data_IF_055182750046
#
_entry.id   IF_055182750046
#
_cell.length_a   1.000
_cell.length_b   1.000
_cell.length_c   1.000
_cell.angle_alpha   90.00
_cell.angle_beta   90.00
_cell.angle_gamma   90.00
#
_symmetry.space_group_name_H-M   'P 1'
#
loop_
_entity.id
_entity.type
_entity.pdbx_description
1 polymer ?
#
# COMPACT_ATOMS: atom_id res chain seq x y z
N UNK A 1 -11.55 -4.07 6.20
CA UNK A 1 -11.24 -4.47 7.08
C UNK A 1 -11.65 -3.85 8.43
N UNK A 2 -12.11 -2.89 7.81
CA UNK A 2 -12.80 -2.04 9.04
C UNK A 2 -11.73 -1.33 9.90
N UNK A 3 -10.37 -1.37 10.06
CA UNK A 3 -9.38 -1.14 10.89
C UNK A 3 -8.63 0.00 11.72
N UNK A 4 -9.88 1.00 10.77
CA UNK A 4 -9.70 2.44 11.12
C UNK A 4 -11.08 3.06 11.43
N UNK A 5 -10.70 3.56 12.83
CA UNK A 5 -11.72 4.41 13.14
C UNK A 5 -11.39 5.97 13.72
N UNK A 6 -12.13 6.59 13.42
CA UNK A 6 -11.67 8.07 13.85
C UNK A 6 -12.70 9.13 13.46
N UNK A 7 -12.42 10.20 14.26
CA UNK A 7 -13.50 11.63 14.10
C UNK A 7 -12.44 12.40 13.01
N UNK A 8 -13.53 13.15 11.98
CA UNK A 8 -12.70 14.01 10.99
C UNK A 8 -11.86 14.99 11.51
N UNK A 9 -10.84 15.14 11.61
CA UNK A 9 -9.69 16.22 12.27
C UNK A 9 -9.63 15.58 13.84
N UNK A 10 -9.61 14.72 13.76
CA UNK A 10 -9.12 14.14 15.17
C UNK A 10 -8.23 12.93 14.94
N UNK A 11 -7.40 12.52 15.82
CA UNK A 11 -6.44 11.07 15.42
C UNK A 11 -6.80 10.04 15.49
N UNK A 12 -6.92 9.41 14.14
CA UNK A 12 -7.15 8.60 13.82
C UNK A 12 -6.98 7.23 14.54
N UNK A 13 -7.60 5.59 15.10
CA UNK A 13 -6.86 4.53 16.09
C UNK A 13 -7.12 3.20 14.72
N UNK A 14 -5.84 2.65 14.72
CA UNK A 14 -5.75 1.89 13.95
C UNK A 14 -5.23 0.46 14.90
N UNK A 15 -6.80 -0.43 14.56
CA UNK A 15 -6.88 -1.37 15.41
C UNK A 15 -6.21 -2.97 15.14
N UNK A 16 -5.27 -3.12 16.13
CA UNK A 16 -4.42 -4.17 15.39
C UNK A 16 -4.90 -5.39 14.96
N UNK A 17 -6.41 -5.73 15.66
CA UNK A 17 -6.46 -6.92 15.77
C UNK A 17 -7.82 -7.17 14.04
N UNK A 18 -7.51 -6.33 13.31
CA UNK A 18 -8.02 -5.92 12.25
C UNK A 18 -6.98 -5.83 11.69
N UNK A 19 -6.46 -5.01 11.26
CA UNK A 19 -5.26 -4.85 10.32
C UNK A 19 -4.71 -6.07 9.86
N UNK A 20 -4.37 -5.83 8.86
CA UNK A 20 -4.00 -7.23 7.56
C UNK A 20 -2.42 -6.09 7.36
N UNK A 21 -1.84 -5.34 7.91
CA UNK A 21 -0.26 -5.11 7.20
C UNK A 21 -0.69 -4.55 6.09
N UNK A 22 -1.44 -4.29 5.35
CA UNK A 22 -1.25 -3.76 3.87
C UNK A 22 -0.97 -2.66 3.56
N UNK A 23 -0.66 -1.93 4.45
CA UNK A 23 0.08 -0.45 4.06
C UNK A 23 -0.35 0.29 3.74
N UNK A 24 -1.93 0.23 3.09
CA UNK A 24 -2.42 1.34 2.02
C UNK A 24 -2.27 2.49 3.16
N UNK A 25 -3.09 2.55 4.53
CA UNK A 25 -3.06 3.58 4.98
C UNK A 25 -2.25 4.55 5.22
N UNK A 26 -0.73 4.33 5.37
CA UNK A 26 1.00 4.99 5.24
C UNK A 26 0.50 5.42 4.20
N UNK A 27 0.19 4.95 3.09
CA UNK A 27 0.64 5.62 1.33
C UNK A 27 -0.30 6.81 1.02
N UNK A 28 -1.53 6.87 1.90
CA UNK A 28 -1.89 7.82 1.68
C UNK A 28 -2.38 9.24 2.71
N UNK A 29 -1.52 8.17 3.96
CA UNK A 29 -1.43 9.37 5.07
C UNK A 29 -0.71 10.88 4.35
N UNK A 30 -1.68 12.00 4.77
CA UNK A 30 -1.06 12.76 4.10
C UNK A 30 0.28 13.42 4.91
N UNK A 31 0.20 13.20 6.66
CA UNK A 31 1.41 13.72 7.62
C UNK A 31 2.77 12.67 8.12
N UNK A 32 2.39 11.53 6.82
CA UNK A 32 3.35 10.19 7.21
C UNK A 32 3.44 10.11 8.33
N UNK A 33 2.55 10.03 8.98
CA UNK A 33 2.24 9.33 10.61
C UNK A 33 1.93 8.19 10.83
N UNK A 34 2.10 7.20 9.90
CA UNK A 34 1.91 5.94 10.18
C UNK A 34 3.24 4.62 10.08
N UNK A 35 3.57 4.21 10.96
CA UNK A 35 4.63 3.08 10.79
C UNK A 35 4.22 2.05 10.34
N UNK A 36 5.24 1.11 9.44
CA UNK A 36 4.76 -0.43 8.98
C UNK A 36 4.80 -1.32 10.20
N UNK A 37 4.61 -2.74 9.55
CA UNK A 37 5.18 -3.92 10.81
C UNK A 37 6.41 -3.84 11.32
N UNK A 38 7.67 -3.24 10.54
CA UNK A 38 8.57 -3.08 10.69
C UNK A 38 9.12 -1.86 11.47
N UNK A 39 8.35 -0.98 12.05
CA UNK A 39 8.38 -0.01 12.04
C UNK A 39 9.24 1.20 11.85
N UNK A 40 9.17 0.93 10.32
CA UNK A 40 9.51 2.39 9.20
C UNK A 40 8.25 3.13 9.13
N UNK A 41 8.59 3.99 8.74
CA UNK A 41 7.52 5.55 8.53
C UNK A 41 7.02 5.09 6.61
N UNK A 42 5.72 5.15 7.09
CA UNK A 42 4.86 4.92 6.04
C UNK A 42 5.21 6.44 4.92
N UNK A 43 5.87 6.29 3.97
CA UNK A 43 5.55 7.58 2.81
C UNK A 43 4.78 7.63 1.66
N UNK A 44 4.00 8.72 1.56
CA UNK A 44 3.34 9.12 0.59
C UNK A 44 3.61 9.29 -1.06
N UNK A 45 3.46 8.38 -1.82
CA UNK A 45 4.22 8.84 -2.98
C UNK A 45 3.69 9.42 -3.93
N UNK A 46 4.09 10.57 -5.37
CA UNK A 46 3.49 11.15 -6.07
C UNK A 46 2.93 9.48 -7.31
N UNK A 47 2.00 9.36 -7.77
CA UNK A 47 1.23 8.79 -8.74
C UNK A 47 2.53 8.33 -9.53
N UNK A 48 3.08 8.97 -10.10
CA UNK A 48 4.22 8.60 -10.79
C UNK A 48 5.62 7.80 -10.48
N UNK A 49 5.38 7.79 -9.45
CA UNK A 49 6.76 7.17 -8.18
C UNK A 49 6.16 6.33 -7.58
N UNK A 50 4.79 5.79 -7.30
CA UNK A 50 4.00 5.09 -6.24
C UNK A 50 4.46 3.65 -6.97
N UNK A 51 4.84 2.66 -5.48
CA UNK A 51 5.31 1.20 -5.97
C UNK A 51 3.85 0.94 -6.50
N UNK A 52 4.01 0.11 -7.47
CA UNK A 52 2.87 -0.96 -8.44
C UNK A 52 3.33 -1.99 -8.61
N UNK A 53 2.36 -2.92 -8.78
CA UNK A 53 2.80 -4.15 -8.91
C UNK A 53 3.07 -4.39 -10.48
N UNK A 54 4.10 -5.14 -10.87
CA UNK A 54 4.29 -5.76 -12.45
C UNK A 54 4.47 -6.77 -12.28
N UNK A 55 3.91 -7.48 -13.68
CA UNK A 55 4.15 -9.03 -14.38
C UNK A 55 5.18 -8.97 -14.65
N UNK A 56 6.04 -10.47 -14.84
CA UNK A 56 6.72 -11.20 -15.31
C UNK A 56 5.79 -12.05 -15.85
N UNK A 57 5.76 -12.05 -17.66
CA UNK A 57 4.86 -12.55 -18.50
C UNK A 57 5.49 -14.01 -18.68
N UNK A 58 6.69 -14.21 -18.38
CA UNK A 58 7.10 -15.29 -18.63
C UNK A 58 6.82 -16.40 -17.27
N UNK A 59 6.69 -16.01 -16.07
CA UNK A 59 6.64 -16.57 -14.66
C UNK A 59 4.73 -16.76 -14.82
N UNK A 60 3.84 -16.38 -15.27
CA UNK A 60 2.76 -15.94 -14.93
C UNK A 60 1.98 -16.99 -15.77
N UNK A 61 1.48 -18.24 -14.79
CA UNK A 61 0.24 -19.05 -14.93
C UNK A 61 -1.08 -18.79 -15.77
N UNK A 62 -1.10 -17.66 -15.79
CA UNK A 62 -2.17 -16.68 -16.05
C UNK A 62 -3.81 -17.22 -15.17
N UNK A 63 -4.87 -17.70 -15.93
CA UNK A 63 -6.31 -18.29 -15.54
C UNK A 63 -6.16 -19.60 -14.76
N UNK A 64 -4.28 -20.21 -14.82
CA UNK A 64 -4.89 -21.31 -13.81
C UNK A 64 -4.68 -20.86 -12.04
N UNK A 65 -4.47 -19.56 -12.17
CA UNK A 65 -3.59 -19.30 -10.83
C UNK A 65 -4.51 -18.19 -9.80
N UNK A 66 -5.05 -17.23 -10.77
CA UNK A 66 -6.01 -15.88 -10.24
C UNK A 66 -5.72 -15.57 -8.78
N UNK A 67 -4.73 -16.47 -8.08
CA UNK A 67 -4.37 -15.46 -6.81
C UNK A 67 -4.25 -14.54 -6.40
N UNK A 68 -3.97 -13.97 -6.76
CA UNK A 68 -3.30 -12.59 -7.03
C UNK A 68 -4.55 -11.67 -7.85
N UNK A 69 -5.30 -11.81 -8.03
CA UNK A 69 -6.63 -11.36 -8.07
C UNK A 69 -7.49 -11.28 -6.98
N UNK A 70 -7.10 -12.96 -6.41
CA UNK A 70 -8.44 -12.93 -5.47
C UNK A 70 -7.97 -12.14 -4.42
N UNK A 71 -6.40 -12.47 -3.82
CA UNK A 71 -6.15 -11.73 -2.88
C UNK A 71 -5.99 -10.19 -2.41
N UNK A 72 -6.05 -9.47 -3.71
CA UNK A 72 -6.69 -8.08 -3.81
C UNK A 72 -7.48 -7.38 -3.20
N UNK A 73 -7.74 -6.60 -1.97
CA UNK A 73 -8.52 -5.99 -1.56
C UNK A 73 -9.27 -5.02 -2.24
N UNK A 74 -8.03 -4.41 -3.07
CA UNK A 74 -8.59 -2.86 -4.06
C UNK A 74 -9.08 -3.40 -5.30
N UNK A 75 -8.98 -4.31 -5.72
CA UNK A 75 -9.52 -5.18 -7.20
C UNK A 75 -8.86 -4.43 -8.12
N UNK A 76 -7.43 -4.30 -8.04
CA UNK A 76 -5.88 -3.89 -8.65
C UNK A 76 -5.79 -4.60 -9.82
N UNK A 77 -6.56 -6.09 -9.98
CA UNK A 77 -5.61 -7.07 -10.88
C UNK A 77 -6.58 -7.75 -11.85
N UNK A 78 -6.53 -8.21 -12.76
CA UNK A 78 -7.49 -8.34 -13.70
C UNK A 78 -6.86 -9.61 -14.48
N UNK A 79 -7.58 -10.66 -15.38
CA UNK A 79 -7.09 -11.34 -16.70
C UNK A 79 -7.69 -10.76 -17.85
N UNK A 80 -6.71 -10.10 -18.42
CA UNK A 80 -6.65 -10.08 -19.77
C UNK A 80 -6.32 -11.09 -20.81
N UNK A 81 -7.22 -11.00 -21.85
CA UNK A 81 -6.53 -12.08 -23.39
C UNK A 81 -5.34 -11.40 -23.75
N UNK A 82 -3.95 -11.86 -23.78
CA UNK A 82 -3.23 -11.57 -24.68
C UNK A 82 -2.74 -12.66 -25.89
N UNK A 83 -2.70 -11.95 -27.04
CA UNK A 83 -2.40 -12.87 -27.92
C UNK A 83 -1.10 -13.60 -28.00
N UNK A 84 0.03 -13.60 -26.81
CA UNK A 84 1.73 -13.46 -27.11
C UNK A 84 1.64 -15.03 -25.80
N UNK A 85 0.39 -15.55 -25.03
CA UNK A 85 0.95 -16.14 -24.75
C UNK A 85 0.74 -17.68 -25.01
N UNK A 86 1.28 -18.68 -25.05
CA UNK A 86 1.87 -19.62 -25.37
C UNK A 86 0.28 -20.99 -25.26
N UNK A 87 -0.43 -20.29 -24.20
CA UNK A 87 -1.43 -21.47 -23.28
C UNK A 87 -2.92 -20.14 -23.66
N UNK A 88 -4.03 -20.94 -23.93
CA UNK A 88 -5.18 -20.57 -24.17
C UNK A 88 -5.64 -19.46 -23.36
N UNK A 89 -5.13 -19.37 -21.77
CA UNK A 89 -5.59 -18.51 -20.87
C UNK A 89 -4.87 -17.19 -20.61
N UNK A 90 -5.92 -16.24 -20.22
CA UNK A 90 -5.40 -14.91 -20.14
C UNK A 90 -4.70 -14.57 -19.37
N UNK A 91 -3.82 -13.29 -19.31
CA UNK A 91 -2.63 -13.21 -18.44
C UNK A 91 -3.52 -12.12 -17.30
N UNK A 92 -2.15 -12.20 -16.00
CA UNK A 92 -3.04 -11.00 -15.06
C UNK A 92 -2.14 -9.48 -15.15
N UNK A 93 -3.12 -8.84 -15.35
CA UNK A 93 -2.78 -7.36 -15.66
C UNK A 93 -3.39 -6.14 -14.58
N UNK A 94 -2.28 -5.37 -14.40
CA UNK A 94 -2.80 -4.35 -13.02
C UNK A 94 -2.85 -2.68 -13.69
N UNK A 95 -4.20 -2.43 -12.76
CA UNK A 95 -4.50 -1.40 -13.05
C UNK A 95 -3.74 -0.43 -11.68
N UNK A 96 -2.64 0.94 -12.43
CA UNK A 96 -2.20 1.51 -11.86
C UNK A 96 -2.93 2.52 -11.18
N UNK A 97 -4.39 2.41 -11.25
CA UNK A 97 -5.10 3.59 -10.71
C UNK A 97 -5.53 3.34 -9.28
N UNK A 98 -5.49 1.99 -8.98
CA UNK A 98 -6.11 1.10 -7.82
C UNK A 98 -4.71 0.66 -6.97
N UNK A 99 -3.98 -0.05 -7.69
CA UNK A 99 -3.11 -0.57 -7.29
C UNK A 99 -2.10 0.48 -5.75
N UNK A 100 -2.19 0.05 -4.59
CA UNK A 100 -1.59 0.92 -3.60
C UNK A 100 -0.71 0.48 -2.72
N UNK A 101 0.18 -0.53 -3.90
CA UNK A 101 1.65 -1.23 -3.52
C UNK A 101 1.82 -2.01 -2.10
N UNK A 102 0.59 -2.59 -2.00
CA UNK A 102 0.45 -3.37 -0.51
C UNK A 102 0.92 -4.62 -0.18
N UNK A 103 1.53 -5.29 -1.78
CA UNK A 103 2.80 -6.17 -1.47
C UNK A 103 1.83 -8.07 -1.46
N UNK A 104 0.75 -7.78 -0.99
CA UNK A 104 0.20 -8.83 -1.07
C UNK A 104 0.28 -10.12 -2.00
N UNK A 105 0.20 -9.61 -3.26
CA UNK A 105 -0.07 -10.26 -4.48
C UNK A 105 1.38 -10.80 -4.40
N UNK A 106 2.14 -10.11 -4.33
CA UNK A 106 4.12 -10.86 -4.77
C UNK A 106 3.93 -11.94 -3.16
N UNK A 107 3.86 -11.32 -2.13
CA UNK A 107 4.09 -12.06 -0.96
C UNK A 107 3.03 -13.72 -1.48
N UNK A 108 1.96 -13.50 -2.11
CA UNK A 108 1.14 -14.64 -2.66
C UNK A 108 1.61 -16.09 -3.36
N UNK A 109 2.22 -15.13 -4.40
CA UNK A 109 2.43 -15.31 -5.71
C UNK A 109 3.91 -16.33 -6.00
N UNK A 110 3.59 -17.80 -5.48
CA UNK A 110 4.39 -18.88 -5.35
C UNK A 110 5.33 -19.19 -6.67
N UNK A 111 5.02 -18.61 -8.28
CA UNK A 111 5.41 -18.68 -9.31
C UNK A 111 6.48 -17.42 -9.47
N UNK A 112 6.99 -15.86 -8.52
CA UNK A 112 7.46 -15.25 -8.24
C UNK A 112 7.24 -14.65 -9.96
N UNK A 113 5.93 -14.44 -10.40
CA UNK A 113 5.48 -13.74 -11.76
C UNK A 113 4.81 -12.31 -11.19
N UNK A 114 5.07 -12.20 -9.88
CA UNK A 114 4.60 -10.24 -9.92
C UNK A 114 5.32 -9.61 -8.81
N UNK A 115 5.50 -8.86 -9.06
CA UNK A 115 6.64 -7.94 -7.79
C UNK A 115 6.51 -6.66 -7.68
N UNK A 116 6.54 -5.79 -6.90
CA UNK A 116 5.99 -4.46 -6.62
C UNK A 116 7.78 -3.43 -6.52
N UNK A 117 7.17 -2.66 -7.97
CA UNK A 117 8.41 -1.89 -7.97
C UNK A 117 8.33 -0.22 -7.98
N UNK A 118 9.01 0.51 -7.08
CA UNK A 118 10.13 -0.02 -6.49
C UNK A 118 9.96 -0.72 -5.87
N UNK A 119 11.40 -1.34 -5.27
CA UNK A 119 11.11 -2.70 -4.09
C UNK A 119 11.32 -1.61 -2.70
N UNK A 120 10.77 -2.35 -1.86
CA UNK A 120 11.00 -1.49 -0.49
C UNK A 120 12.09 -0.73 0.02
N UNK A 121 13.30 -1.79 0.15
CA UNK A 121 14.63 -0.86 0.30
C UNK A 121 14.61 0.43 -0.46
N UNK A 122 14.28 0.21 -1.39
CA UNK A 122 14.25 1.52 -2.16
C UNK A 122 14.05 2.97 -1.39
N UNK A 123 12.37 2.44 -0.62
CA UNK A 123 11.41 3.33 -0.19
C UNK A 123 12.21 3.95 0.83
N UNK A 124 12.98 3.45 1.87
CA UNK A 124 13.38 3.86 3.20
C UNK A 124 13.96 4.95 3.06
N UNK A 125 13.60 6.23 4.00
CA UNK A 125 14.43 7.45 4.27
C UNK A 125 15.05 6.89 5.21
N UNK A 126 16.47 7.18 5.61
CA UNK A 126 17.40 7.11 6.38
C UNK A 126 16.29 8.32 7.49
N UNK A 127 16.03 7.76 8.57
CA UNK A 127 14.86 8.26 9.30
C UNK A 127 16.10 8.74 10.50
N UNK A 128 16.98 9.66 10.22
CA UNK A 128 17.53 10.56 12.09
C UNK A 128 16.79 10.16 12.98
N UNK A 129 17.24 10.25 14.03
CA UNK A 129 16.25 9.97 15.26
C UNK A 129 16.01 11.69 15.93
N UNK A 130 16.56 12.97 15.29
CA UNK A 130 15.62 14.57 15.04
C UNK A 130 14.44 14.24 13.90
N UNK A 131 14.25 13.25 13.36
CA UNK A 131 13.70 13.04 12.26
C UNK A 131 12.01 12.91 12.51
N UNK A 132 12.05 11.51 13.33
CA UNK A 132 11.12 11.43 14.35
C UNK A 132 10.54 12.25 15.22
N UNK A 133 11.24 12.87 16.19
CA UNK A 133 10.58 14.30 16.79
C UNK A 133 9.99 15.13 16.01
N UNK A 134 10.63 15.28 14.85
CA UNK A 134 9.78 16.76 14.35
C UNK A 134 8.59 16.34 13.12
N UNK A 135 7.34 16.49 13.89
CA UNK A 135 6.00 16.01 12.73
C UNK A 135 6.36 16.79 11.70
N UNK A 136 7.27 16.35 10.39
CA UNK A 136 6.85 17.34 8.88
C UNK A 136 5.23 17.71 8.64
N UNK A 137 5.02 18.71 9.24
CA UNK A 137 3.83 20.05 8.93
C UNK A 137 2.59 19.15 8.80
N UNK A 138 2.22 18.65 10.19
CA UNK A 138 1.02 18.25 10.64
C UNK A 138 0.04 19.56 11.00
N UNK A 139 -0.22 20.43 9.92
CA UNK A 139 -1.43 21.44 9.84
C UNK A 139 -2.62 20.68 10.45
N UNK A 140 -2.91 19.27 10.35
CA UNK A 140 -3.90 18.88 11.23
C UNK A 140 -3.44 18.64 12.85
N UNK A 141 -2.87 17.89 12.71
CA UNK A 141 -1.95 18.04 14.30
C UNK A 141 -2.10 18.95 15.30
N UNK A 142 -1.96 20.57 14.55
CA UNK A 142 -1.84 21.48 15.75
C UNK A 142 -3.17 21.95 15.43
N UNK A 143 -4.17 21.76 14.37
CA UNK A 143 -5.76 22.07 14.08
C UNK A 143 -6.37 21.28 15.32
N UNK A 144 -5.83 19.76 15.40
CA UNK A 144 -6.22 18.48 16.67
C UNK A 144 -6.15 19.40 17.91
N UNK A 145 -5.04 19.58 18.17
CA UNK A 145 -4.22 20.05 19.58
C UNK A 145 -5.10 21.32 19.89
N UNK A 146 -5.32 22.33 18.64
CA UNK A 146 -6.15 23.73 19.28
C UNK A 146 -7.26 23.49 19.35
N UNK A 147 -7.90 22.29 18.72
CA UNK A 147 -9.46 21.94 18.95
C UNK A 147 -9.33 21.55 20.23
N UNK A 148 -8.66 20.32 20.74
CA UNK A 148 -8.61 19.71 22.46
C UNK A 148 -8.46 20.38 23.29
N UNK A 149 -7.67 21.77 23.19
CA UNK A 149 -7.26 22.90 24.09
C UNK A 149 -8.58 23.53 23.81
N UNK A 150 -9.36 23.77 23.13
CA UNK A 150 -10.57 24.63 23.06
C UNK A 150 -11.58 23.96 23.69
N UNK A 151 -12.01 22.33 24.05
CA UNK A 151 -12.99 21.84 24.32
C UNK A 151 -13.01 22.65 26.11
N UNK A 152 -14.30 22.81 26.69
CA UNK A 152 -14.57 23.14 27.62
C UNK A 152 -14.55 21.89 29.02
#
# INVERSE_FOLDING_TARGET
TNAITGVRDELHIIDPTLCIDCGACGVVCPPEAILDDMGDICRTFPRKEAPLAKIIEENCIGSGCELCINICPFDALSLEDTPNHHDFWGMATVDPRKCTGCRLCEQSCGWSAIYIDPPREMLKRKVYPMEILTPKKGKGLQRAKERQAAAP
#
